data_IF_364268681720
#
_entry.id   IF_364268681720
#
_cell.length_a   1.000
_cell.length_b   1.000
_cell.length_c   1.000
_cell.angle_alpha   90.00
_cell.angle_beta   90.00
_cell.angle_gamma   90.00
#
_symmetry.space_group_name_H-M   'P 1'
#
loop_
_entity.id
_entity.type
_entity.pdbx_description
1 polymer ?
2 non-polymer ?
3 non-polymer ?
4 water ?
#
# COMPACT_ATOMS: atom_id res chain seq x y z
N UNK A 6 -30.43 9.90 10.54
CA UNK A 6 -29.06 10.10 9.96
C UNK A 6 -28.38 8.79 9.55
N UNK A 7 -29.00 7.65 9.82
CA UNK A 7 -28.44 6.32 9.47
C UNK A 7 -28.66 5.89 8.01
N UNK A 8 -29.81 6.26 7.43
CA UNK A 8 -30.05 5.98 6.01
C UNK A 8 -29.12 6.81 5.14
N UNK A 9 -29.08 8.12 5.43
CA UNK A 9 -28.16 9.06 4.80
C UNK A 9 -26.70 8.56 4.80
N UNK A 10 -26.22 8.15 5.97
CA UNK A 10 -24.84 7.70 6.10
C UNK A 10 -24.56 6.35 5.40
N UNK A 11 -25.52 5.43 5.45
CA UNK A 11 -25.35 4.14 4.78
C UNK A 11 -25.42 4.28 3.26
N UNK A 12 -26.29 5.16 2.76
CA UNK A 12 -26.37 5.41 1.31
C UNK A 12 -25.07 5.96 0.75
N UNK A 13 -24.47 6.88 1.51
CA UNK A 13 -23.22 7.55 1.16
C UNK A 13 -22.06 6.53 1.14
N UNK A 14 -21.99 5.67 2.15
CA UNK A 14 -20.94 4.67 2.20
C UNK A 14 -21.12 3.61 1.09
N UNK A 15 -22.38 3.30 0.79
CA UNK A 15 -22.73 2.43 -0.34
C UNK A 15 -22.29 3.02 -1.70
N UNK A 16 -22.57 4.31 -1.91
CA UNK A 16 -22.17 4.98 -3.13
C UNK A 16 -20.64 5.06 -3.28
N UNK A 17 -19.93 5.37 -2.19
CA UNK A 17 -18.45 5.41 -2.23
C UNK A 17 -17.86 4.02 -2.59
N UNK A 18 -18.37 2.98 -1.98
CA UNK A 18 -17.96 1.62 -2.37
C UNK A 18 -18.20 1.34 -3.85
N UNK A 19 -19.36 1.74 -4.35
CA UNK A 19 -19.71 1.53 -5.75
C UNK A 19 -18.71 2.30 -6.64
N UNK A 20 -18.36 3.52 -6.27
CA UNK A 20 -17.37 4.27 -7.03
C UNK A 20 -15.96 3.69 -7.00
N UNK A 21 -15.57 3.14 -5.86
CA UNK A 21 -14.31 2.42 -5.74
C UNK A 21 -14.32 1.24 -6.71
N UNK A 22 -15.43 0.53 -6.76
CA UNK A 22 -15.48 -0.69 -7.58
C UNK A 22 -15.39 -0.32 -9.05
N UNK A 23 -16.06 0.77 -9.41
CA UNK A 23 -16.02 1.26 -10.78
C UNK A 23 -14.56 1.50 -11.26
N UNK A 24 -13.76 2.16 -10.42
CA UNK A 24 -12.37 2.46 -10.75
C UNK A 24 -11.62 1.12 -10.79
N UNK A 25 -11.88 0.22 -9.85
CA UNK A 25 -11.22 -1.08 -9.85
C UNK A 25 -11.44 -1.83 -11.17
N UNK A 26 -12.68 -1.86 -11.63
CA UNK A 26 -13.01 -2.53 -12.88
C UNK A 26 -12.31 -1.83 -14.09
N UNK A 27 -12.23 -0.50 -14.03
CA UNK A 27 -11.47 0.24 -15.08
C UNK A 27 -10.06 -0.29 -15.13
N UNK A 28 -9.46 -0.50 -13.96
CA UNK A 28 -8.10 -1.08 -13.88
C UNK A 28 -8.00 -2.47 -14.56
N UNK A 29 -8.90 -3.37 -14.19
CA UNK A 29 -8.95 -4.71 -14.83
C UNK A 29 -9.01 -4.58 -16.38
N UNK A 30 -9.80 -3.62 -16.88
CA UNK A 30 -9.95 -3.42 -18.35
C UNK A 30 -8.68 -2.91 -19.00
N UNK A 31 -7.92 -2.12 -18.25
CA UNK A 31 -6.67 -1.55 -18.77
C UNK A 31 -5.63 -2.67 -18.98
N UNK A 32 -5.59 -3.64 -18.06
CA UNK A 32 -4.67 -4.79 -18.23
C UNK A 32 -4.85 -5.45 -19.61
N UNK A 33 -6.11 -5.63 -20.02
CA UNK A 33 -6.45 -6.34 -21.26
C UNK A 33 -6.41 -5.42 -22.49
N UNK A 34 -6.80 -4.17 -22.33
CA UNK A 34 -6.69 -3.17 -23.44
C UNK A 34 -5.91 -1.92 -23.05
N UNK A 35 -4.56 -2.01 -22.98
CA UNK A 35 -3.79 -0.85 -22.47
C UNK A 35 -4.06 0.48 -23.20
N UNK A 36 -4.33 0.39 -24.51
CA UNK A 36 -4.32 1.58 -25.35
C UNK A 36 -5.72 2.12 -25.64
N UNK A 37 -6.75 1.34 -25.31
CA UNK A 37 -8.12 1.81 -25.45
C UNK A 37 -8.37 2.99 -24.51
N UNK A 38 -8.92 4.05 -25.09
CA UNK A 38 -9.47 5.14 -24.32
C UNK A 38 -10.37 4.55 -23.24
N UNK A 39 -10.16 5.00 -22.00
CA UNK A 39 -10.86 4.41 -20.90
C UNK A 39 -11.32 5.46 -19.87
N UNK A 40 -12.15 5.02 -18.91
CA UNK A 40 -12.79 5.93 -17.97
C UNK A 40 -12.09 6.07 -16.62
N UNK A 41 -10.91 5.47 -16.47
CA UNK A 41 -10.15 5.55 -15.21
C UNK A 41 -10.08 6.97 -14.68
N UNK A 42 -9.71 7.91 -15.54
CA UNK A 42 -9.44 9.26 -15.09
C UNK A 42 -10.70 9.94 -14.59
N UNK A 43 -11.71 9.91 -15.43
CA UNK A 43 -13.02 10.45 -15.10
C UNK A 43 -13.55 9.80 -13.84
N UNK A 44 -13.40 8.48 -13.74
CA UNK A 44 -14.01 7.75 -12.62
C UNK A 44 -13.30 7.99 -11.29
N UNK A 45 -11.97 8.11 -11.35
CA UNK A 45 -11.19 8.52 -10.20
C UNK A 45 -11.48 9.93 -9.72
N UNK A 46 -11.58 10.87 -10.64
CA UNK A 46 -12.01 12.21 -10.28
C UNK A 46 -13.38 12.23 -9.60
N UNK A 47 -14.34 11.46 -10.10
CA UNK A 47 -15.67 11.42 -9.50
C UNK A 47 -15.58 10.89 -8.04
N UNK A 48 -14.83 9.82 -7.87
CA UNK A 48 -14.62 9.24 -6.56
C UNK A 48 -13.90 10.21 -5.63
N UNK A 49 -12.83 10.86 -6.10
CA UNK A 49 -12.15 11.85 -5.28
C UNK A 49 -13.12 12.98 -4.90
N UNK A 50 -13.96 13.43 -5.85
CA UNK A 50 -14.88 14.55 -5.56
C UNK A 50 -15.94 14.14 -4.50
N UNK A 51 -16.41 12.89 -4.58
CA UNK A 51 -17.33 12.34 -3.55
C UNK A 51 -16.70 12.12 -2.18
N UNK A 52 -15.43 11.72 -2.17
CA UNK A 52 -14.72 11.58 -0.92
C UNK A 52 -14.63 12.96 -0.28
N UNK A 53 -14.33 13.98 -1.11
CA UNK A 53 -14.18 15.34 -0.56
C UNK A 53 -15.49 15.92 -0.08
N UNK A 54 -16.55 15.79 -0.88
CA UNK A 54 -17.83 16.32 -0.44
C UNK A 54 -18.36 15.59 0.80
N UNK A 55 -18.12 14.29 0.88
CA UNK A 55 -18.62 13.53 2.00
C UNK A 55 -17.93 13.96 3.26
N UNK A 56 -16.63 14.17 3.20
CA UNK A 56 -15.86 14.60 4.38
C UNK A 56 -16.21 16.03 4.76
N UNK A 57 -16.32 16.90 3.75
CA UNK A 57 -16.63 18.31 3.99
C UNK A 57 -18.00 18.43 4.65
N UNK A 58 -18.96 17.64 4.19
CA UNK A 58 -20.28 17.60 4.82
C UNK A 58 -20.21 17.12 6.28
N UNK A 59 -19.37 16.12 6.54
CA UNK A 59 -19.23 15.61 7.89
C UNK A 59 -18.64 16.68 8.82
N UNK A 60 -17.64 17.43 8.31
CA UNK A 60 -16.94 18.45 9.09
C UNK A 60 -17.87 19.60 9.39
N UNK A 61 -18.67 19.96 8.39
CA UNK A 61 -19.67 21.02 8.51
C UNK A 61 -20.59 20.79 9.71
N UNK A 62 -20.85 19.51 10.00
CA UNK A 62 -21.91 19.10 10.94
C UNK A 62 -21.39 18.49 12.22
N UNK A 63 -20.10 18.65 12.50
CA UNK A 63 -19.57 18.16 13.78
C UNK A 63 -20.30 18.80 14.95
N UNK A 64 -20.64 20.09 14.83
CA UNK A 64 -21.31 20.83 15.90
C UNK A 64 -22.72 20.30 16.24
N UNK A 65 -23.37 19.66 15.28
CA UNK A 65 -24.74 19.19 15.43
C UNK A 65 -24.92 17.67 15.32
N UNK A 66 -23.82 16.92 15.29
CA UNK A 66 -23.93 15.47 15.13
C UNK A 66 -23.52 14.70 16.37
N UNK A 67 -24.25 13.61 16.61
CA UNK A 67 -23.83 12.64 17.59
C UNK A 67 -22.42 12.27 17.19
N UNK A 68 -21.46 12.62 18.05
CA UNK A 68 -20.06 12.27 17.80
C UNK A 68 -19.91 10.78 17.48
N UNK A 69 -20.91 9.99 17.90
CA UNK A 69 -20.99 8.56 17.55
C UNK A 69 -21.07 8.33 16.03
N UNK A 70 -22.02 9.00 15.39
CA UNK A 70 -22.18 8.90 13.93
C UNK A 70 -20.98 9.49 13.19
N UNK A 71 -20.43 10.59 13.73
CA UNK A 71 -19.28 11.30 13.13
C UNK A 71 -18.06 10.38 13.12
N UNK A 72 -17.90 9.62 14.20
CA UNK A 72 -16.83 8.60 14.30
C UNK A 72 -17.01 7.47 13.30
N UNK A 73 -18.17 6.81 13.32
CA UNK A 73 -18.49 5.76 12.35
C UNK A 73 -18.21 6.26 10.95
N UNK A 74 -18.53 7.53 10.71
CA UNK A 74 -18.35 8.07 9.40
C UNK A 74 -16.87 8.29 9.00
N UNK A 75 -16.14 9.08 9.77
CA UNK A 75 -14.75 9.42 9.41
C UNK A 75 -13.83 8.20 9.38
N UNK A 76 -14.07 7.26 10.29
CA UNK A 76 -13.36 5.99 10.25
C UNK A 76 -13.67 5.17 8.98
N UNK A 77 -14.91 5.22 8.50
CA UNK A 77 -15.24 4.54 7.27
C UNK A 77 -14.58 5.25 6.09
N UNK A 79 -11.81 6.81 6.15
CA UNK A 79 -10.37 6.43 6.13
C UNK A 79 -10.12 5.16 5.32
N UNK A 80 -11.02 4.18 5.43
CA UNK A 80 -10.95 2.97 4.61
C UNK A 80 -11.13 3.28 3.12
N UNK A 81 -12.11 4.11 2.81
CA UNK A 81 -12.32 4.51 1.40
C UNK A 81 -11.08 5.26 0.84
N UNK A 82 -10.53 6.16 1.63
CA UNK A 82 -9.31 6.86 1.19
C UNK A 82 -8.14 5.89 0.95
N UNK A 83 -7.99 4.92 1.86
CA UNK A 83 -7.02 3.81 1.70
C UNK A 83 -7.24 2.98 0.41
N UNK A 84 -8.51 2.71 0.10
CA UNK A 84 -8.86 1.99 -1.15
C UNK A 84 -8.50 2.85 -2.35
N UNK A 85 -8.84 4.15 -2.29
CA UNK A 85 -8.52 5.10 -3.38
C UNK A 85 -7.00 5.11 -3.64
N UNK A 86 -6.20 5.23 -2.58
CA UNK A 86 -4.74 5.15 -2.73
C UNK A 86 -4.26 3.84 -3.41
N UNK A 87 -4.86 2.72 -3.03
CA UNK A 87 -4.47 1.39 -3.58
C UNK A 87 -4.86 1.33 -5.05
N UNK A 88 -6.01 1.90 -5.39
CA UNK A 88 -6.40 2.05 -6.81
C UNK A 88 -5.36 2.81 -7.61
N UNK A 89 -4.93 3.95 -7.06
CA UNK A 89 -3.84 4.70 -7.72
C UNK A 89 -2.54 3.88 -7.84
N UNK A 90 -2.19 3.12 -6.80
CA UNK A 90 -1.02 2.23 -6.87
C UNK A 90 -1.18 1.16 -7.97
N UNK A 91 -2.35 0.52 -8.03
CA UNK A 91 -2.61 -0.46 -9.09
C UNK A 91 -2.48 0.18 -10.45
N UNK A 92 -3.16 1.31 -10.66
CA UNK A 92 -3.10 2.02 -11.95
C UNK A 92 -1.67 2.27 -12.39
N UNK A 93 -0.83 2.81 -11.50
CA UNK A 93 0.58 3.05 -11.82
C UNK A 93 1.22 1.75 -12.31
N UNK A 94 0.98 0.65 -11.59
CA UNK A 94 1.60 -0.63 -11.95
C UNK A 94 1.10 -1.14 -13.31
N UNK A 95 -0.21 -1.19 -13.49
CA UNK A 95 -0.76 -1.76 -14.73
C UNK A 95 -0.41 -0.90 -15.94
N UNK A 96 -0.29 0.41 -15.72
CA UNK A 96 0.11 1.31 -16.80
C UNK A 96 1.57 1.09 -17.23
N UNK A 97 2.31 0.29 -16.47
CA UNK A 97 3.68 -0.10 -16.86
C UNK A 97 3.76 -1.41 -17.66
N UNK A 98 2.69 -2.21 -17.68
CA UNK A 98 2.73 -3.51 -18.42
C UNK A 98 3.05 -3.32 -19.90
N UNK A 99 3.94 -4.18 -20.42
CA UNK A 99 4.42 -4.20 -21.81
C UNK A 99 3.68 -5.21 -22.70
N UNK A 100 2.93 -6.11 -22.09
CA UNK A 100 2.41 -7.33 -22.76
C UNK A 100 1.20 -7.74 -21.89
N UNK A 101 0.30 -8.56 -22.42
CA UNK A 101 -0.76 -9.14 -21.59
C UNK A 101 -0.66 -10.66 -21.64
N UNK A 102 0.29 -11.26 -20.89
CA UNK A 102 0.39 -12.75 -20.93
C UNK A 102 -0.81 -13.45 -20.23
N UNK A 103 -0.94 -14.79 -20.31
CA UNK A 103 -2.08 -15.46 -19.73
C UNK A 103 -2.29 -15.13 -18.27
N UNK A 104 -1.22 -15.04 -17.49
CA UNK A 104 -1.36 -14.69 -16.05
C UNK A 104 -1.92 -13.28 -15.81
N UNK A 105 -1.62 -12.34 -16.72
CA UNK A 105 -2.23 -11.00 -16.70
C UNK A 105 -3.73 -11.08 -16.99
N UNK A 106 -4.11 -11.86 -17.99
CA UNK A 106 -5.53 -12.12 -18.27
C UNK A 106 -6.22 -12.73 -17.03
N UNK A 107 -5.54 -13.61 -16.31
CA UNK A 107 -6.12 -14.25 -15.11
C UNK A 107 -6.28 -13.20 -13.97
N UNK A 108 -5.26 -12.34 -13.82
CA UNK A 108 -5.31 -11.24 -12.87
C UNK A 108 -6.48 -10.32 -13.20
N UNK A 109 -6.60 -9.95 -14.46
CA UNK A 109 -7.69 -9.10 -14.87
C UNK A 109 -9.07 -9.73 -14.55
N UNK A 110 -9.23 -11.02 -14.85
CA UNK A 110 -10.47 -11.73 -14.52
C UNK A 110 -10.75 -11.67 -13.01
N UNK A 111 -9.70 -11.84 -12.23
CA UNK A 111 -9.83 -11.85 -10.75
C UNK A 111 -10.25 -10.46 -10.22
N UNK A 112 -9.68 -9.40 -10.78
CA UNK A 112 -10.08 -8.04 -10.44
C UNK A 112 -11.53 -7.73 -10.83
N UNK A 113 -11.95 -8.17 -12.02
CA UNK A 113 -13.38 -8.10 -12.39
C UNK A 113 -14.28 -8.82 -11.40
N UNK A 114 -13.86 -10.01 -11.00
CA UNK A 114 -14.62 -10.80 -10.07
C UNK A 114 -14.77 -10.00 -8.80
N UNK A 115 -13.67 -9.45 -8.32
CA UNK A 115 -13.69 -8.62 -7.11
C UNK A 115 -14.66 -7.41 -7.30
N UNK A 116 -14.50 -6.71 -8.41
CA UNK A 116 -15.31 -5.52 -8.65
C UNK A 116 -16.80 -5.78 -8.65
N UNK A 117 -17.22 -6.97 -9.10
CA UNK A 117 -18.66 -7.28 -9.28
C UNK A 117 -19.32 -8.12 -8.20
N UNK A 118 -18.51 -8.61 -7.26
CA UNK A 118 -19.03 -9.50 -6.23
C UNK A 118 -19.41 -8.72 -4.98
N UNK A 119 -20.68 -8.80 -4.61
CA UNK A 119 -21.14 -8.21 -3.35
C UNK A 119 -20.55 -9.02 -2.19
N UNK A 120 -20.00 -8.33 -1.20
CA UNK A 120 -19.37 -9.02 -0.10
C UNK A 120 -20.43 -9.59 0.80
N UNK A 121 -20.38 -10.90 0.99
CA UNK A 121 -21.21 -11.61 1.98
C UNK A 121 -20.28 -12.22 3.01
N UNK A 122 -20.82 -12.98 3.96
CA UNK A 122 -20.04 -13.47 5.09
C UNK A 122 -18.64 -13.99 4.75
N UNK A 123 -18.55 -14.87 3.75
CA UNK A 123 -17.33 -15.59 3.49
C UNK A 123 -16.54 -15.03 2.31
N UNK A 124 -17.06 -13.97 1.71
CA UNK A 124 -16.49 -13.45 0.47
C UNK A 124 -15.04 -12.99 0.60
N UNK A 125 -14.73 -12.15 1.59
CA UNK A 125 -13.36 -11.67 1.74
C UNK A 125 -12.38 -12.84 1.85
N UNK A 126 -12.73 -13.78 2.73
CA UNK A 126 -11.91 -14.97 2.95
C UNK A 126 -11.69 -15.80 1.70
N UNK A 127 -12.76 -16.07 0.93
CA UNK A 127 -12.64 -16.79 -0.33
C UNK A 127 -11.70 -16.05 -1.27
N UNK A 128 -11.93 -14.76 -1.44
CA UNK A 128 -11.13 -13.98 -2.40
C UNK A 128 -9.64 -13.91 -1.97
N UNK A 129 -9.41 -13.80 -0.66
CA UNK A 129 -8.05 -13.84 -0.15
C UNK A 129 -7.34 -15.19 -0.42
N UNK A 130 -8.05 -16.31 -0.19
CA UNK A 130 -7.53 -17.64 -0.56
C UNK A 130 -7.20 -17.71 -2.05
N UNK A 131 -8.11 -17.20 -2.89
CA UNK A 131 -7.92 -17.23 -4.35
C UNK A 131 -6.70 -16.42 -4.72
N UNK A 132 -6.55 -15.26 -4.09
CA UNK A 132 -5.35 -14.43 -4.28
C UNK A 132 -4.06 -15.18 -3.90
N UNK A 133 -4.08 -15.86 -2.75
CA UNK A 133 -2.91 -16.61 -2.34
C UNK A 133 -2.59 -17.69 -3.39
N UNK A 134 -3.64 -18.33 -3.93
CA UNK A 134 -3.45 -19.30 -4.97
C UNK A 134 -2.82 -18.72 -6.25
N UNK A 135 -3.19 -17.50 -6.60
CA UNK A 135 -2.61 -16.83 -7.77
C UNK A 135 -1.14 -16.43 -7.54
N UNK A 137 0.96 -18.06 -5.54
CA UNK A 137 1.72 -19.32 -5.63
C UNK A 137 1.90 -19.74 -7.08
N UNK A 138 0.84 -19.57 -7.88
CA UNK A 138 0.85 -19.98 -9.30
C UNK A 138 1.78 -19.10 -10.12
N UNK A 140 4.35 -17.53 -8.96
CA UNK A 140 5.69 -17.81 -8.47
C UNK A 140 6.23 -19.11 -9.05
N UNK A 141 5.33 -20.06 -9.29
CA UNK A 141 5.73 -21.41 -9.69
C UNK A 141 5.71 -21.68 -11.21
N UNK A 142 5.65 -20.58 -11.97
CA UNK A 142 5.66 -20.55 -13.42
C UNK A 142 7.08 -20.69 -13.98
N UNK A 143 7.21 -21.06 -15.29
CA UNK A 143 8.51 -21.02 -15.99
C UNK A 143 9.22 -19.67 -15.82
N UNK A 144 10.52 -19.73 -15.54
CA UNK A 144 11.36 -18.56 -15.37
C UNK A 144 11.29 -17.62 -16.58
N UNK A 145 11.52 -16.31 -16.39
CA UNK A 145 11.47 -15.36 -17.52
C UNK A 145 12.60 -15.56 -18.52
N UNK A 146 12.26 -15.44 -19.81
CA UNK A 146 13.21 -15.65 -20.92
C UNK A 146 14.11 -14.42 -21.07
N UNK A 147 13.55 -13.25 -20.74
CA UNK A 147 14.29 -11.99 -20.86
C UNK A 147 13.96 -10.96 -19.78
N UNK A 148 14.60 -9.79 -19.86
CA UNK A 148 14.39 -8.70 -18.91
C UNK A 148 12.98 -8.14 -18.96
N UNK A 149 12.47 -7.93 -20.18
CA UNK A 149 11.11 -7.44 -20.35
C UNK A 149 10.12 -8.36 -19.63
N UNK A 150 10.31 -9.66 -19.79
CA UNK A 150 9.44 -10.66 -19.17
C UNK A 150 9.58 -10.63 -17.65
N UNK A 151 10.80 -10.60 -17.16
CA UNK A 151 11.05 -10.45 -15.72
C UNK A 151 10.31 -9.26 -15.14
N UNK A 152 10.43 -8.10 -15.80
CA UNK A 152 9.76 -6.89 -15.32
C UNK A 152 8.25 -6.97 -15.32
N UNK A 153 7.67 -7.54 -16.39
CA UNK A 153 6.22 -7.64 -16.55
C UNK A 153 5.64 -8.48 -15.43
N UNK A 154 6.40 -9.52 -15.07
CA UNK A 154 5.99 -10.44 -14.03
C UNK A 154 6.04 -9.75 -12.68
N UNK A 155 7.16 -9.09 -12.37
CA UNK A 155 7.25 -8.32 -11.15
C UNK A 155 6.11 -7.33 -11.01
N UNK A 156 5.72 -6.64 -12.08
CA UNK A 156 4.57 -5.72 -12.01
C UNK A 156 3.30 -6.48 -11.58
N UNK A 157 3.10 -7.66 -12.14
CA UNK A 157 1.91 -8.43 -11.85
C UNK A 157 1.95 -8.87 -10.38
N UNK A 158 3.13 -9.18 -9.88
CA UNK A 158 3.20 -9.60 -8.48
C UNK A 158 2.96 -8.44 -7.50
N UNK A 159 3.40 -7.24 -7.89
CA UNK A 159 3.13 -6.03 -7.08
C UNK A 159 1.64 -5.70 -7.03
N UNK A 160 0.95 -6.00 -8.13
CA UNK A 160 -0.54 -5.91 -8.15
C UNK A 160 -1.20 -6.80 -7.10
N UNK A 161 -0.72 -8.04 -6.94
CA UNK A 161 -1.26 -8.96 -5.94
C UNK A 161 -1.06 -8.43 -4.53
N UNK A 162 0.08 -7.78 -4.29
CA UNK A 162 0.33 -7.14 -3.00
C UNK A 162 -0.74 -6.10 -2.69
N UNK A 163 -1.00 -5.23 -3.65
CA UNK A 163 -2.01 -4.17 -3.47
C UNK A 163 -3.40 -4.78 -3.29
N UNK A 164 -3.71 -5.80 -4.08
CA UNK A 164 -5.00 -6.45 -3.99
C UNK A 164 -5.27 -7.12 -2.65
N UNK A 165 -4.24 -7.62 -1.98
CA UNK A 165 -4.45 -8.23 -0.67
C UNK A 165 -4.95 -7.17 0.30
N UNK A 166 -4.29 -6.03 0.33
CA UNK A 166 -4.74 -4.95 1.21
C UNK A 166 -6.11 -4.42 0.81
N UNK A 167 -6.39 -4.31 -0.50
CA UNK A 167 -7.74 -3.97 -0.96
C UNK A 167 -8.83 -4.89 -0.38
N UNK A 168 -8.58 -6.19 -0.38
CA UNK A 168 -9.57 -7.16 0.11
C UNK A 168 -9.69 -7.09 1.61
N UNK A 169 -8.58 -6.83 2.31
CA UNK A 169 -8.61 -6.71 3.77
C UNK A 169 -9.46 -5.50 4.12
N UNK A 170 -9.28 -4.43 3.36
CA UNK A 170 -10.01 -3.18 3.52
C UNK A 170 -11.50 -3.34 3.24
N UNK A 171 -11.83 -4.08 2.18
CA UNK A 171 -13.24 -4.22 1.79
C UNK A 171 -13.97 -5.07 2.85
N UNK A 172 -13.26 -6.06 3.39
CA UNK A 172 -13.78 -6.90 4.46
C UNK A 172 -14.00 -6.10 5.75
N UNK A 173 -13.04 -5.22 6.06
CA UNK A 173 -13.13 -4.35 7.24
C UNK A 173 -14.36 -3.43 7.17
N UNK A 174 -14.54 -2.80 6.01
CA UNK A 174 -15.68 -1.90 5.77
C UNK A 174 -17.04 -2.61 5.78
N UNK A 175 -17.04 -3.94 5.68
CA UNK A 175 -18.29 -4.70 5.68
C UNK A 175 -18.59 -5.23 7.08
N UNK A 177 -18.24 -3.88 9.86
CA UNK A 177 -18.74 -2.82 10.76
C UNK A 177 -20.23 -2.56 10.62
N UNK B 9 0.72 18.20 22.84
CA UNK B 9 1.25 18.61 21.51
C UNK B 9 1.01 17.50 20.48
N UNK B 10 1.01 17.86 19.19
CA UNK B 10 0.84 16.87 18.12
C UNK B 10 2.06 16.75 17.19
N UNK B 11 2.80 17.84 17.02
CA UNK B 11 4.01 17.83 16.19
C UNK B 11 5.01 16.84 16.80
N UNK B 12 4.92 16.70 18.12
CA UNK B 12 5.61 15.66 18.86
C UNK B 12 5.28 14.28 18.29
N UNK B 13 3.99 14.03 18.09
CA UNK B 13 3.53 12.72 17.65
C UNK B 13 4.01 12.39 16.23
N UNK B 14 4.16 13.41 15.39
CA UNK B 14 4.73 13.23 14.04
C UNK B 14 6.22 12.88 14.03
N UNK B 15 7.02 13.50 14.91
CA UNK B 15 8.42 13.11 15.07
C UNK B 15 8.56 11.67 15.55
N UNK B 16 7.75 11.30 16.53
CA UNK B 16 7.71 9.96 17.09
C UNK B 16 7.27 8.91 16.09
N UNK B 17 6.28 9.23 15.27
CA UNK B 17 5.85 8.33 14.23
C UNK B 17 6.95 8.12 13.17
N UNK B 18 7.60 9.22 12.76
CA UNK B 18 8.76 9.19 11.84
C UNK B 18 9.86 8.25 12.39
N UNK B 19 10.16 8.39 13.68
CA UNK B 19 11.16 7.56 14.36
C UNK B 19 10.73 6.10 14.28
N UNK B 20 9.45 5.84 14.53
CA UNK B 20 8.94 4.46 14.57
C UNK B 20 8.83 3.77 13.20
N UNK B 21 8.57 4.55 12.14
CA UNK B 21 8.73 4.03 10.78
C UNK B 21 10.20 3.61 10.50
N UNK B 22 11.13 4.45 10.94
CA UNK B 22 12.55 4.23 10.63
C UNK B 22 13.01 3.02 11.36
N UNK B 23 12.52 2.84 12.59
CA UNK B 23 12.86 1.64 13.38
C UNK B 23 12.43 0.36 12.68
N UNK B 24 11.19 0.33 12.17
CA UNK B 24 10.72 -0.86 11.43
C UNK B 24 11.50 -1.09 10.13
N UNK B 25 11.82 0.01 9.41
CA UNK B 25 12.59 -0.09 8.21
C UNK B 25 13.95 -0.73 8.50
N UNK B 26 14.61 -0.29 9.58
CA UNK B 26 15.88 -0.90 10.05
C UNK B 26 15.71 -2.40 10.33
N UNK B 27 14.61 -2.77 11.01
CA UNK B 27 14.30 -4.20 11.19
C UNK B 27 14.23 -4.98 9.86
N UNK B 28 13.67 -4.36 8.81
CA UNK B 28 13.60 -5.01 7.50
C UNK B 28 15.04 -5.24 6.96
N UNK B 29 15.91 -4.24 7.08
CA UNK B 29 17.32 -4.39 6.66
C UNK B 29 17.95 -5.57 7.41
N UNK B 30 17.63 -5.70 8.68
CA UNK B 30 18.20 -6.75 9.53
C UNK B 30 17.74 -8.14 9.07
N UNK B 31 16.48 -8.24 8.65
CA UNK B 31 15.92 -9.50 8.15
C UNK B 31 16.56 -9.94 6.83
N UNK B 32 16.84 -8.99 5.94
CA UNK B 32 17.52 -9.35 4.70
C UNK B 32 18.81 -10.16 4.93
N UNK B 33 19.62 -9.73 5.90
CA UNK B 33 20.91 -10.41 6.11
C UNK B 33 20.81 -11.59 7.09
N UNK B 34 19.75 -11.64 7.88
CA UNK B 34 19.54 -12.79 8.78
C UNK B 34 18.07 -13.22 8.75
N UNK B 35 17.64 -13.82 7.63
CA UNK B 35 16.20 -13.91 7.32
C UNK B 35 15.36 -14.71 8.32
N UNK B 36 16.02 -15.59 9.08
CA UNK B 36 15.36 -16.47 10.05
C UNK B 36 15.74 -16.20 11.51
N UNK B 37 16.35 -15.05 11.78
CA UNK B 37 16.73 -14.73 13.16
C UNK B 37 15.73 -13.78 13.85
N UNK B 38 15.72 -13.72 15.17
CA UNK B 38 14.82 -12.80 15.90
C UNK B 38 15.28 -11.35 15.70
N UNK B 39 14.33 -10.47 15.38
CA UNK B 39 14.68 -9.22 14.71
C UNK B 39 13.94 -7.96 15.20
N UNK B 40 13.03 -8.14 16.16
CA UNK B 40 12.27 -7.02 16.72
C UNK B 40 11.11 -6.48 15.86
N UNK B 41 11.05 -6.89 14.59
CA UNK B 41 10.00 -6.43 13.62
C UNK B 41 8.57 -6.47 14.19
N UNK B 42 8.20 -7.61 14.78
CA UNK B 42 6.83 -7.76 15.31
C UNK B 42 6.53 -6.75 16.40
N UNK B 43 7.49 -6.58 17.32
CA UNK B 43 7.36 -5.62 18.43
C UNK B 43 7.28 -4.18 17.86
N UNK B 44 8.22 -3.81 17.01
CA UNK B 44 8.35 -2.42 16.53
C UNK B 44 7.22 -2.03 15.59
N UNK B 45 6.73 -2.99 14.82
CA UNK B 45 5.58 -2.75 13.99
C UNK B 45 4.32 -2.57 14.81
N UNK B 46 4.16 -3.40 15.84
CA UNK B 46 3.04 -3.23 16.72
C UNK B 46 3.06 -1.86 17.39
N UNK B 47 4.23 -1.41 17.77
CA UNK B 47 4.39 -0.11 18.41
C UNK B 47 3.91 0.97 17.43
N UNK B 48 4.32 0.81 16.17
CA UNK B 48 3.95 1.75 15.10
C UNK B 48 2.47 1.70 14.86
N UNK B 49 1.92 0.53 14.55
CA UNK B 49 0.46 0.37 14.34
C UNK B 49 -0.43 0.87 15.46
N UNK B 50 0.01 0.64 16.70
CA UNK B 50 -0.68 1.13 17.89
C UNK B 50 -0.68 2.65 17.99
N UNK B 51 0.46 3.26 17.71
CA UNK B 51 0.57 4.72 17.81
C UNK B 51 -0.24 5.36 16.67
N UNK B 52 -0.19 4.74 15.49
CA UNK B 52 -1.06 5.15 14.40
C UNK B 52 -2.53 5.10 14.86
N UNK B 53 -2.98 3.97 15.41
CA UNK B 53 -4.40 3.77 15.81
C UNK B 53 -4.80 4.69 16.95
N UNK B 54 -4.02 4.67 18.02
CA UNK B 54 -4.30 5.50 19.19
C UNK B 54 -4.42 6.96 18.79
N UNK B 55 -3.48 7.42 17.99
CA UNK B 55 -3.37 8.84 17.66
C UNK B 55 -4.46 9.32 16.68
N UNK B 56 -4.93 8.42 15.81
CA UNK B 56 -6.12 8.71 14.98
C UNK B 56 -7.41 8.65 15.81
N UNK B 57 -7.58 7.57 16.57
CA UNK B 57 -8.74 7.34 17.44
C UNK B 57 -8.94 8.54 18.37
N UNK B 58 -7.83 9.07 18.88
CA UNK B 58 -7.84 10.27 19.71
C UNK B 58 -8.26 11.53 18.96
N UNK B 59 -7.67 11.74 17.80
CA UNK B 59 -7.97 12.88 16.91
C UNK B 59 -9.47 13.05 16.64
N UNK B 60 -10.14 11.93 16.39
CA UNK B 60 -11.60 11.89 16.20
C UNK B 60 -12.41 12.06 17.48
N UNK B 61 -11.90 11.52 18.59
CA UNK B 61 -12.48 11.73 19.94
C UNK B 61 -12.55 13.23 20.26
N UNK B 62 -11.59 13.95 19.69
CA UNK B 62 -11.33 15.36 19.90
C UNK B 62 -12.02 16.23 18.87
N UNK B 63 -12.68 15.61 17.89
CA UNK B 63 -13.24 16.31 16.73
C UNK B 63 -13.96 17.62 17.04
N UNK B 64 -14.83 17.64 18.06
CA UNK B 64 -15.72 18.79 18.31
C UNK B 64 -15.20 19.89 19.26
N UNK B 65 -13.95 19.77 19.70
CA UNK B 65 -13.32 20.86 20.47
C UNK B 65 -12.11 21.55 19.80
N UNK B 66 -11.24 20.77 19.14
CA UNK B 66 -10.04 21.28 18.42
C UNK B 66 -10.35 21.97 17.07
N UNK B 67 -9.41 22.80 16.60
CA UNK B 67 -9.56 23.55 15.34
C UNK B 67 -9.69 22.63 14.10
N UNK B 68 -10.19 23.18 12.99
CA UNK B 68 -10.42 22.36 11.79
C UNK B 68 -9.16 22.30 10.91
N UNK B 69 -8.62 23.48 10.61
CA UNK B 69 -7.40 23.65 9.81
C UNK B 69 -6.28 22.74 10.28
N UNK B 70 -6.11 22.64 11.60
CA UNK B 70 -5.06 21.82 12.19
C UNK B 70 -5.38 20.33 12.07
N UNK B 71 -6.65 19.98 12.25
CA UNK B 71 -7.06 18.57 12.19
C UNK B 71 -6.72 18.01 10.80
N UNK B 72 -7.10 18.78 9.77
CA UNK B 72 -6.82 18.43 8.38
C UNK B 72 -5.32 18.32 8.13
N UNK B 73 -4.57 19.33 8.57
CA UNK B 73 -3.11 19.33 8.50
C UNK B 73 -2.49 18.10 9.16
N UNK B 74 -3.01 17.71 10.32
CA UNK B 74 -2.56 16.49 10.99
C UNK B 74 -2.93 15.21 10.23
N UNK B 75 -4.18 15.12 9.76
CA UNK B 75 -4.58 13.94 8.97
C UNK B 75 -3.75 13.82 7.72
N UNK B 76 -3.34 14.96 7.15
CA UNK B 76 -2.46 14.98 6.00
C UNK B 76 -1.16 14.22 6.27
N UNK B 77 -0.53 14.47 7.40
CA UNK B 77 0.68 13.73 7.76
C UNK B 77 0.39 12.26 8.07
N UNK B 79 -1.90 10.35 6.71
CA UNK B 79 -2.05 9.64 5.42
C UNK B 79 -0.73 9.18 4.85
N UNK B 80 0.33 9.98 5.03
CA UNK B 80 1.67 9.61 4.51
C UNK B 80 2.22 8.52 5.41
N UNK B 81 2.01 8.69 6.70
CA UNK B 81 2.52 7.70 7.65
C UNK B 81 1.89 6.36 7.39
N UNK B 82 0.56 6.31 7.18
CA UNK B 82 -0.11 5.04 6.84
C UNK B 82 0.44 4.41 5.55
N UNK B 83 0.67 5.20 4.50
CA UNK B 83 1.32 4.69 3.29
C UNK B 83 2.67 4.04 3.59
N UNK B 84 3.50 4.69 4.40
CA UNK B 84 4.85 4.18 4.75
C UNK B 84 4.71 2.83 5.48
N UNK B 85 3.79 2.78 6.45
CA UNK B 85 3.47 1.56 7.20
C UNK B 85 3.08 0.41 6.27
N UNK B 86 2.25 0.71 5.27
CA UNK B 86 1.83 -0.30 4.32
C UNK B 86 3.07 -0.76 3.51
N UNK B 87 3.89 0.18 3.03
CA UNK B 87 5.12 -0.20 2.35
C UNK B 87 6.01 -1.12 3.23
N UNK B 88 6.16 -0.77 4.51
CA UNK B 88 6.95 -1.61 5.43
C UNK B 88 6.39 -3.05 5.48
N UNK B 89 5.07 -3.18 5.59
CA UNK B 89 4.43 -4.50 5.63
C UNK B 89 4.63 -5.24 4.31
N UNK B 90 4.58 -4.51 3.19
CA UNK B 90 4.87 -5.09 1.88
C UNK B 90 6.31 -5.59 1.82
N UNK B 91 7.23 -4.73 2.26
CA UNK B 91 8.67 -5.09 2.25
C UNK B 91 8.89 -6.33 3.14
N UNK B 92 8.22 -6.40 4.28
CA UNK B 92 8.38 -7.58 5.15
C UNK B 92 7.91 -8.87 4.45
N UNK B 93 6.78 -8.79 3.73
CA UNK B 93 6.20 -9.95 3.04
C UNK B 93 7.18 -10.47 1.98
N UNK B 94 8.00 -9.57 1.44
CA UNK B 94 8.99 -9.95 0.42
C UNK B 94 10.27 -10.49 1.07
N UNK B 95 10.87 -9.72 1.97
CA UNK B 95 12.21 -10.14 2.49
C UNK B 95 12.08 -11.40 3.34
N UNK B 96 10.92 -11.64 3.92
CA UNK B 96 10.78 -12.85 4.74
C UNK B 96 10.73 -14.16 3.92
N UNK B 97 10.74 -14.03 2.59
CA UNK B 97 10.79 -15.19 1.70
C UNK B 97 12.20 -15.54 1.24
N UNK B 98 13.17 -14.72 1.63
CA UNK B 98 14.55 -14.84 1.11
C UNK B 98 15.11 -16.20 1.47
N UNK B 99 15.67 -16.85 0.46
CA UNK B 99 16.32 -18.15 0.53
C UNK B 99 17.73 -18.05 1.13
N UNK B 100 18.41 -16.95 0.82
CA UNK B 100 19.81 -16.73 1.22
C UNK B 100 20.08 -15.24 1.14
N UNK B 101 21.30 -14.80 1.46
CA UNK B 101 21.64 -13.39 1.31
C UNK B 101 22.81 -13.19 0.34
N UNK B 102 22.53 -13.07 -0.98
CA UNK B 102 23.57 -12.77 -1.99
C UNK B 102 24.17 -11.35 -1.82
N UNK B 103 25.33 -11.05 -2.47
CA UNK B 103 25.97 -9.74 -2.32
C UNK B 103 25.04 -8.54 -2.58
N UNK B 104 24.15 -8.68 -3.56
CA UNK B 104 23.17 -7.66 -3.92
C UNK B 104 22.21 -7.41 -2.76
N UNK B 105 21.87 -8.46 -2.04
CA UNK B 105 20.97 -8.37 -0.89
C UNK B 105 21.71 -7.65 0.25
N UNK B 106 23.01 -7.94 0.43
CA UNK B 106 23.85 -7.21 1.40
C UNK B 106 23.87 -5.70 1.11
N UNK B 107 24.04 -5.35 -0.15
CA UNK B 107 24.09 -3.95 -0.57
C UNK B 107 22.76 -3.25 -0.29
N UNK B 108 21.64 -3.92 -0.61
CA UNK B 108 20.34 -3.35 -0.34
C UNK B 108 20.10 -3.18 1.14
N UNK B 109 20.48 -4.18 1.92
CA UNK B 109 20.42 -4.06 3.37
C UNK B 109 21.21 -2.85 3.89
N UNK B 110 22.44 -2.64 3.41
CA UNK B 110 23.23 -1.47 3.83
C UNK B 110 22.49 -0.15 3.44
N UNK B 111 21.88 -0.11 2.27
CA UNK B 111 21.21 1.12 1.82
C UNK B 111 19.98 1.35 2.69
N UNK B 112 19.30 0.28 3.07
CA UNK B 112 18.10 0.43 3.90
C UNK B 112 18.49 0.92 5.29
N UNK B 113 19.56 0.34 5.85
CA UNK B 113 20.14 0.91 7.07
C UNK B 113 20.49 2.40 6.93
N UNK B 114 21.12 2.78 5.80
CA UNK B 114 21.47 4.19 5.56
C UNK B 114 20.19 5.04 5.65
N UNK B 115 19.14 4.61 4.96
CA UNK B 115 17.87 5.34 5.00
C UNK B 115 17.31 5.44 6.42
N UNK B 116 17.33 4.34 7.17
CA UNK B 116 16.72 4.32 8.48
C UNK B 116 17.42 5.19 9.52
N UNK B 117 18.72 5.37 9.34
CA UNK B 117 19.54 6.11 10.30
C UNK B 117 19.80 7.56 9.86
N UNK B 118 19.34 7.94 8.68
CA UNK B 118 19.44 9.29 8.17
C UNK B 118 18.34 10.14 8.78
N UNK B 119 18.69 11.22 9.47
CA UNK B 119 17.72 12.29 9.77
C UNK B 119 17.51 13.00 8.45
N UNK B 120 16.32 13.10 7.93
CA UNK B 120 16.18 13.69 6.60
C UNK B 120 16.37 15.23 6.56
N UNK B 121 17.28 15.70 5.71
CA UNK B 121 17.41 17.14 5.42
C UNK B 121 17.23 17.47 3.92
N UNK B 123 16.36 18.19 0.56
CA UNK B 123 17.64 17.78 0.00
C UNK B 123 17.76 16.26 -0.11
N UNK B 124 18.19 15.65 1.01
CA UNK B 124 18.55 14.24 1.18
C UNK B 124 17.61 13.19 0.52
N UNK B 125 16.32 13.48 0.51
CA UNK B 125 15.37 12.66 -0.24
C UNK B 125 15.89 12.32 -1.63
N UNK B 126 16.33 13.36 -2.35
CA UNK B 126 16.90 13.19 -3.67
C UNK B 126 18.26 12.46 -3.80
N UNK B 127 19.24 12.71 -2.91
CA UNK B 127 20.51 11.91 -2.88
C UNK B 127 20.15 10.44 -2.67
N UNK B 128 19.21 10.19 -1.76
CA UNK B 128 18.81 8.81 -1.54
C UNK B 128 18.12 8.22 -2.73
N UNK B 129 17.21 8.97 -3.34
CA UNK B 129 16.52 8.50 -4.53
C UNK B 129 17.55 8.20 -5.64
N UNK B 130 18.56 9.06 -5.75
CA UNK B 130 19.60 8.88 -6.76
C UNK B 130 20.43 7.62 -6.51
N UNK B 131 20.69 7.32 -5.24
CA UNK B 131 21.42 6.10 -4.90
C UNK B 131 20.56 4.87 -5.22
N UNK B 132 19.28 4.93 -4.84
CA UNK B 132 18.35 3.89 -5.22
C UNK B 132 18.29 3.66 -6.75
N UNK B 133 18.26 4.72 -7.56
CA UNK B 133 18.29 4.57 -9.02
C UNK B 133 19.51 3.81 -9.54
N UNK B 134 20.69 4.15 -9.01
CA UNK B 134 21.92 3.45 -9.43
C UNK B 134 21.84 1.97 -9.08
N UNK B 135 21.25 1.65 -7.93
CA UNK B 135 21.10 0.28 -7.50
C UNK B 135 20.15 -0.49 -8.44
N UNK B 137 19.55 0.28 -11.58
CA UNK B 137 20.30 0.15 -12.86
C UNK B 137 21.32 -0.99 -12.75
N UNK B 138 22.03 -1.02 -11.61
CA UNK B 138 23.04 -2.02 -11.32
C UNK B 138 22.44 -3.42 -11.32
N UNK B 140 19.53 -4.30 -12.62
CA UNK B 140 18.90 -4.61 -13.92
C UNK B 140 19.90 -5.07 -14.94
N UNK B 141 21.17 -4.76 -14.70
CA UNK B 141 22.24 -5.09 -15.63
C UNK B 141 22.96 -6.40 -15.32
N UNK B 142 22.47 -7.09 -14.28
CA UNK B 142 22.86 -8.45 -13.95
C UNK B 142 22.34 -9.43 -15.00
N UNK B 143 23.10 -10.52 -15.26
CA UNK B 143 22.63 -11.55 -16.18
C UNK B 143 21.39 -12.25 -15.64
N UNK B 144 20.50 -12.66 -16.53
CA UNK B 144 19.26 -13.35 -16.15
C UNK B 144 19.48 -14.40 -15.04
N UNK B 145 18.51 -14.55 -14.13
CA UNK B 145 18.60 -15.54 -13.06
C UNK B 145 18.58 -16.99 -13.58
N UNK B 146 19.69 -17.69 -13.41
CA UNK B 146 19.83 -19.06 -13.91
C UNK B 146 19.00 -20.04 -13.09
N UNK B 147 19.32 -20.16 -11.81
CA UNK B 147 18.60 -21.02 -10.89
C UNK B 147 17.20 -20.46 -10.59
N UNK B 148 16.30 -21.32 -10.13
CA UNK B 148 15.05 -20.86 -9.51
C UNK B 148 15.32 -20.09 -8.21
N UNK B 149 16.16 -20.67 -7.35
CA UNK B 149 16.51 -20.03 -6.06
C UNK B 149 17.05 -18.61 -6.29
N UNK B 150 17.67 -18.41 -7.45
CA UNK B 150 18.27 -17.15 -7.81
C UNK B 150 17.24 -16.17 -8.36
N UNK B 151 16.36 -16.67 -9.22
CA UNK B 151 15.30 -15.87 -9.75
C UNK B 151 14.43 -15.36 -8.60
N UNK B 152 14.18 -16.23 -7.62
CA UNK B 152 13.35 -15.91 -6.48
C UNK B 152 14.01 -14.82 -5.62
N UNK B 153 15.31 -14.93 -5.39
CA UNK B 153 16.01 -13.85 -4.65
C UNK B 153 16.03 -12.53 -5.44
N UNK B 154 16.32 -12.62 -6.73
CA UNK B 154 16.29 -11.48 -7.65
C UNK B 154 14.91 -10.77 -7.68
N UNK B 155 13.84 -11.57 -7.75
CA UNK B 155 12.48 -11.05 -7.77
C UNK B 155 12.25 -10.29 -6.49
N UNK B 156 12.63 -10.87 -5.35
CA UNK B 156 12.37 -10.21 -4.07
C UNK B 156 13.10 -8.87 -3.96
N UNK B 157 14.34 -8.82 -4.43
CA UNK B 157 15.14 -7.58 -4.38
C UNK B 157 14.60 -6.51 -5.31
N UNK B 158 14.14 -6.92 -6.48
CA UNK B 158 13.46 -6.02 -7.44
C UNK B 158 12.17 -5.42 -6.85
N UNK B 159 11.35 -6.27 -6.25
CA UNK B 159 10.10 -5.79 -5.61
C UNK B 159 10.46 -4.80 -4.49
N UNK B 160 11.47 -5.14 -3.69
CA UNK B 160 11.94 -4.20 -2.64
C UNK B 160 12.42 -2.83 -3.17
N UNK B 161 13.27 -2.82 -4.20
CA UNK B 161 13.74 -1.54 -4.80
C UNK B 161 12.53 -0.72 -5.25
N UNK B 162 11.56 -1.39 -5.87
CA UNK B 162 10.36 -0.74 -6.42
C UNK B 162 9.62 -0.01 -5.31
N UNK B 163 9.35 -0.73 -4.22
CA UNK B 163 8.62 -0.11 -3.10
C UNK B 163 9.42 0.96 -2.36
N UNK B 164 10.75 0.78 -2.26
CA UNK B 164 11.58 1.73 -1.54
C UNK B 164 11.58 3.06 -2.28
N UNK B 165 11.39 3.04 -3.59
CA UNK B 165 11.26 4.29 -4.32
C UNK B 165 10.06 5.10 -3.81
N UNK B 166 8.91 4.42 -3.73
CA UNK B 166 7.74 5.08 -3.17
C UNK B 166 7.95 5.53 -1.71
N UNK B 167 8.68 4.73 -0.93
CA UNK B 167 8.98 5.08 0.46
C UNK B 167 9.76 6.40 0.52
N UNK B 168 10.76 6.56 -0.35
CA UNK B 168 11.59 7.75 -0.36
C UNK B 168 10.82 8.98 -0.85
N UNK B 169 9.94 8.76 -1.84
CA UNK B 169 9.05 9.80 -2.38
C UNK B 169 8.12 10.28 -1.25
N UNK B 170 7.57 9.32 -0.48
CA UNK B 170 6.73 9.64 0.67
C UNK B 170 7.47 10.39 1.78
N UNK B 171 8.70 9.97 2.10
CA UNK B 171 9.47 10.61 3.15
C UNK B 171 9.78 12.05 2.76
N UNK B 172 10.09 12.25 1.48
CA UNK B 172 10.31 13.58 0.90
C UNK B 172 9.06 14.45 1.04
N UNK B 173 7.90 13.88 0.71
CA UNK B 173 6.58 14.53 0.88
C UNK B 173 6.43 14.96 2.33
N UNK B 174 6.61 14.00 3.23
CA UNK B 174 6.39 14.24 4.64
C UNK B 174 7.31 15.35 5.20
N UNK B 175 8.55 15.41 4.70
CA UNK B 175 9.52 16.46 5.04
C UNK B 175 9.11 17.82 4.53
N UNK B 177 6.26 19.07 4.05
CA UNK B 177 5.05 19.66 4.63
C UNK B 177 5.33 20.92 5.46
#
# INVERSE_FOLDING_TARGET
SNAPTNIHKIHEVQKKLQEEVSIVLIDIADIIVNPKKENGYSRDLYTLNSLIDSSISETYDNINNTLLSDTRFFLEHXDIIKSQRDILENLYSYVSQLNSTPPQAHILSAFIHKIGYTEFEAETGNLLLEELKRLXISXKNQPLPVDRTEFENRAILFLCLTELKQFLVNRKHAQXL
SNAPTNIHKIHEVQKKLQEEVSIVLIDIADIIVNPKKENGYSRDLYTLNSLIDSSISETYDNINNTLLSDTRFFLEHXDIIKSQRDILENLYSYVSQLNSTPPQAHILSAFIHKIGYTEFEAETGNLLLEELKRLXISXKNQPLPVDRTEFENRAILFLCLTELKQFLVNRKHAQXL
#
